data_IF_670151449051
#
_entry.id   IF_670151449051
#
_cell.length_a   1.000
_cell.length_b   1.000
_cell.length_c   1.000
_cell.angle_alpha   90.00
_cell.angle_beta   90.00
_cell.angle_gamma   90.00
#
_symmetry.space_group_name_H-M   'P 1'
#
loop_
_entity.id
_entity.type
_entity.pdbx_description
1 polymer ?
#
# COMPACT_ATOMS: atom_id res chain seq x y z
N UNK A 1 2.39 20.59 18.31
CA UNK A 1 1.32 20.47 17.98
C UNK A 1 1.21 19.99 16.51
N UNK A 2 -0.14 19.37 16.27
CA UNK A 2 -0.23 18.76 14.82
C UNK A 2 -0.98 19.99 14.29
N UNK A 3 -1.03 20.33 13.34
CA UNK A 3 -1.40 21.66 12.39
C UNK A 3 -2.20 20.42 11.51
N UNK A 4 -3.43 20.49 11.46
CA UNK A 4 -3.94 19.22 10.96
C UNK A 4 -3.77 18.02 10.90
N UNK A 5 -3.47 17.16 10.45
CA UNK A 5 -3.23 15.74 10.70
C UNK A 5 -1.60 15.40 10.25
N UNK A 6 -0.81 14.70 11.04
CA UNK A 6 0.29 14.02 10.15
C UNK A 6 -0.17 12.74 9.56
N UNK A 7 1.12 12.60 8.39
CA UNK A 7 0.60 11.29 7.66
C UNK A 7 0.95 9.86 8.74
N UNK A 8 0.59 9.02 9.09
CA UNK A 8 0.90 7.83 9.45
C UNK A 8 0.95 6.88 8.14
N UNK A 9 2.17 6.27 8.64
CA UNK A 9 2.83 5.25 7.47
C UNK A 9 2.00 3.98 7.88
N UNK A 10 1.87 3.52 7.05
CA UNK A 10 1.27 1.57 6.99
C UNK A 10 1.98 1.25 6.54
N UNK A 11 2.96 0.01 6.31
CA UNK A 11 3.97 -0.52 5.48
C UNK A 11 3.43 -2.41 5.72
N UNK A 12 3.28 -2.49 4.76
CA UNK A 12 2.25 -3.48 4.60
C UNK A 12 3.25 -5.17 3.84
N UNK A 13 4.14 -6.03 4.26
CA UNK A 13 4.39 -6.81 3.54
C UNK A 13 3.51 -7.80 2.81
N UNK A 14 4.25 -7.90 1.76
CA UNK A 14 3.32 -8.79 0.85
C UNK A 14 3.88 -9.73 -0.07
N UNK A 15 3.31 -11.03 -0.05
CA UNK A 15 4.25 -12.25 -0.45
C UNK A 15 2.94 -13.49 -1.45
N UNK A 16 2.91 -13.68 -2.68
CA UNK A 16 1.71 -14.07 -3.12
C UNK A 16 0.46 -13.60 -2.29
N UNK A 17 0.03 -12.33 -2.58
CA UNK A 17 -0.82 -11.70 -1.70
C UNK A 17 -2.44 -11.62 -3.03
N UNK A 18 -1.86 -11.63 -4.32
CA UNK A 18 -2.97 -11.22 -5.47
C UNK A 18 -4.14 -11.23 -5.09
N UNK A 19 -4.77 -12.61 -4.63
CA UNK A 19 -6.59 -12.65 -4.29
C UNK A 19 -7.00 -11.88 -3.01
N UNK A 20 -5.68 -11.14 -2.36
CA UNK A 20 -6.39 -10.47 -0.96
C UNK A 20 -6.07 -8.62 -1.06
N UNK A 21 -4.74 -8.72 -1.90
CA UNK A 21 -4.20 -7.61 -1.25
C UNK A 21 -5.70 -6.09 -1.78
N UNK A 22 -6.36 -6.67 -2.94
CA UNK A 22 -7.30 -5.67 -3.12
C UNK A 22 -8.22 -5.30 -1.91
N UNK A 23 -8.55 -6.37 -1.39
CA UNK A 23 -9.64 -6.16 -0.21
C UNK A 23 -9.20 -5.58 0.84
N UNK A 24 -7.37 -6.21 1.17
CA UNK A 24 -6.95 -5.52 2.45
C UNK A 24 -6.71 -3.38 2.06
N UNK A 25 -6.41 -3.42 0.80
CA UNK A 25 -6.15 -2.13 -0.06
C UNK A 25 -7.42 -1.38 0.41
N UNK A 26 -8.35 -2.05 -0.02
CA UNK A 26 -10.07 -1.57 -0.07
C UNK A 26 -10.36 -0.75 1.29
N UNK A 27 -10.23 -1.80 2.46
CA UNK A 27 -10.16 -1.37 3.89
C UNK A 27 -9.26 -0.34 4.16
N UNK A 28 -8.21 -0.42 3.98
CA UNK A 28 -7.36 1.38 4.41
C UNK A 28 -7.69 2.24 3.89
N UNK A 29 -8.31 2.30 2.42
CA UNK A 29 -8.89 3.00 1.66
C UNK A 29 -10.11 3.78 2.38
N UNK A 30 -11.17 3.06 3.08
CA UNK A 30 -12.65 3.53 3.32
C UNK A 30 -11.88 3.99 5.21
N UNK A 31 -10.58 3.49 5.75
CA UNK A 31 -10.68 3.36 7.40
C UNK A 31 -10.90 5.73 7.44
N UNK A 32 -11.17 5.51 8.54
CA UNK A 32 -11.67 6.88 8.82
C UNK A 32 -10.73 7.84 9.24
N UNK A 33 -9.69 7.31 9.49
CA UNK A 33 -8.33 8.88 9.44
C UNK A 33 -8.57 9.61 8.75
N UNK A 34 -8.50 9.02 7.10
CA UNK A 34 -8.65 9.55 6.17
C UNK A 34 -7.55 9.07 5.00
N UNK A 35 -7.76 8.35 3.81
CA UNK A 35 -6.41 8.14 3.07
C UNK A 35 -5.78 8.98 2.62
N UNK A 36 -5.94 10.39 2.87
CA UNK A 36 -5.08 11.33 2.14
C UNK A 36 -3.94 11.81 3.64
N UNK A 37 -4.40 11.19 4.45
CA UNK A 37 -3.24 11.30 5.50
C UNK A 37 -2.56 10.04 5.84
N UNK A 38 -2.27 9.16 4.91
CA UNK A 38 -2.16 8.30 4.89
C UNK A 38 -0.83 7.96 4.16
N UNK A 39 0.29 7.16 4.56
CA UNK A 39 1.56 6.67 3.37
C UNK A 39 1.66 5.26 3.44
N UNK A 40 0.87 4.96 2.64
CA UNK A 40 0.92 3.28 2.32
C UNK A 40 2.37 2.41 1.66
N UNK A 41 2.99 1.71 2.08
CA UNK A 41 4.15 1.24 1.46
C UNK A 41 4.19 -0.19 1.56
N UNK A 42 3.64 -0.64 0.63
CA UNK A 42 3.85 -2.41 -0.07
C UNK A 42 4.68 -2.97 0.04
N UNK A 43 5.31 -3.74 0.43
CA UNK A 43 6.51 -4.53 0.05
C UNK A 43 6.24 -5.77 -0.28
N UNK A 44 6.77 -5.77 -1.94
CA UNK A 44 6.68 -7.18 -1.54
C UNK A 44 8.24 -8.28 -2.04
N UNK A 45 7.34 -9.15 -1.46
CA UNK A 45 8.42 -10.12 -0.92
C UNK A 45 9.21 -11.47 -1.99
N UNK A 46 8.88 -10.71 -3.31
CA UNK A 46 9.63 -11.53 -4.20
C UNK A 46 8.19 -12.90 -4.60
N UNK A 47 7.34 -12.39 -4.68
CA UNK A 47 5.70 -13.00 -4.74
C UNK A 47 6.11 -13.61 -6.02
N UNK A 48 5.75 -14.88 -6.39
CA UNK A 48 5.62 -15.82 -7.40
C UNK A 48 4.54 -15.46 -8.76
N UNK A 49 3.22 -14.99 -7.69
CA UNK A 49 2.04 -14.56 -8.66
C UNK A 49 2.38 -13.28 -9.44
N UNK A 50 0.76 -12.36 -9.47
CA UNK A 50 0.87 -11.50 -9.90
C UNK A 50 0.71 -10.37 -8.90
N UNK A 51 0.84 -10.41 -7.53
CA UNK A 51 1.12 -9.43 -6.67
C UNK A 51 1.69 -8.63 -7.07
N UNK A 52 3.20 -8.24 -7.39
CA UNK A 52 3.77 -7.18 -7.73
C UNK A 52 3.17 -6.02 -8.59
N UNK A 53 2.56 -6.59 -9.75
CA UNK A 53 1.87 -5.87 -10.92
C UNK A 53 0.87 -5.14 -10.01
N UNK A 54 0.19 -5.85 -9.13
CA UNK A 54 -1.20 -5.20 -8.26
C UNK A 54 -0.58 -4.14 -7.75
N UNK A 55 0.81 -4.11 -7.08
CA UNK A 55 1.32 -3.09 -6.33
C UNK A 55 1.65 -2.27 -7.32
N UNK A 56 1.91 -2.21 -8.41
CA UNK A 56 2.70 -1.23 -8.89
C UNK A 56 1.15 -0.49 -9.63
N UNK A 57 0.62 -1.21 -9.68
CA UNK A 57 -1.00 -0.50 -10.02
C UNK A 57 -1.38 0.58 -9.15
N UNK A 58 -1.47 0.42 -8.32
CA UNK A 58 -1.96 0.87 -7.00
C UNK A 58 -0.82 2.43 -6.58
N UNK A 59 0.19 1.95 -7.04
CA UNK A 59 0.99 2.94 -6.90
C UNK A 59 0.94 4.55 -8.26
N UNK A 60 0.88 3.61 -9.04
CA UNK A 60 0.18 4.66 -9.87
C UNK A 60 -1.08 5.29 -10.25
N UNK A 61 -1.79 4.32 -9.43
CA UNK A 61 -3.35 5.56 -9.04
C UNK A 61 -3.26 6.15 -8.02
N UNK A 62 -2.57 6.16 -7.00
CA UNK A 62 -2.29 6.58 -5.93
C UNK A 62 -1.04 7.07 -5.80
N UNK A 63 -0.38 8.42 -6.59
CA UNK A 63 1.44 8.32 -6.07
C UNK A 63 1.74 8.97 -5.40
N UNK A 64 0.96 10.09 -4.51
CA UNK A 64 1.04 10.83 -3.32
C UNK A 64 1.27 9.95 -1.86
N UNK A 65 0.65 8.44 -1.86
CA UNK A 65 -0.18 8.44 -0.48
C UNK A 65 0.27 6.63 -0.90
N UNK A 66 0.93 5.94 -2.03
CA UNK A 66 1.18 4.67 -2.58
C UNK A 66 2.57 4.74 -2.66
N UNK A 67 2.95 3.72 -2.17
CA UNK A 67 5.00 3.28 -2.42
C UNK A 67 4.50 1.75 -2.50
N UNK A 68 5.40 1.51 -3.52
CA UNK A 68 5.55 -0.08 -3.79
C UNK A 68 7.18 -0.40 -3.95
N UNK A 69 7.68 -1.18 -3.25
CA UNK A 69 9.21 -1.51 -3.57
C UNK A 69 9.03 -2.89 -3.30
N UNK A 70 9.82 -3.39 -3.97
CA UNK A 70 10.41 -5.18 -4.54
C UNK A 70 11.70 -5.52 -3.73
N UNK A 71 11.73 -6.50 -2.65
CA UNK A 71 12.66 -7.18 -2.31
C UNK A 71 13.33 -7.57 -3.20
N UNK A 72 14.80 -7.95 -3.00
CA UNK A 72 15.93 -8.09 -3.89
C UNK A 72 16.98 -8.88 -3.03
N UNK A 73 17.22 -10.28 -3.77
CA UNK A 73 18.45 -11.50 -3.21
C UNK A 73 19.43 -11.41 -3.74
#
# INVERSE_FOLDING_TARGET
VMNGKDKISVIIPCYNVQKYIMRCFDSIYSQTYGFENLEVILIDDLSTDNTWSVLESLQRQYPENVISLKTQK
#
